data_IF_357461530233
#
_entry.id   IF_357461530233
#
_cell.length_a   1.000
_cell.length_b   1.000
_cell.length_c   1.000
_cell.angle_alpha   90.00
_cell.angle_beta   90.00
_cell.angle_gamma   90.00
#
_symmetry.space_group_name_H-M   'P 1'
#
loop_
_entity.id
_entity.type
_entity.pdbx_description
1 polymer ?
#
# COMPACT_ATOMS: atom_id res chain seq x y z
N UNK A 1 -32.12 -26.92 -17.09
CA UNK A 1 -32.36 -24.71 -17.08
C UNK A 1 -31.59 -24.61 -16.58
N UNK A 2 -30.38 -24.13 -17.07
CA UNK A 2 -29.56 -23.24 -16.10
C UNK A 2 -29.98 -22.10 -15.59
N UNK A 3 -29.88 -21.39 -14.96
CA UNK A 3 -30.46 -20.03 -13.84
C UNK A 3 -29.21 -19.21 -14.47
N UNK A 4 -30.06 -18.69 -15.41
CA UNK A 4 -29.37 -17.76 -16.20
C UNK A 4 -29.01 -16.16 -15.23
N UNK A 5 -30.08 -16.30 -13.80
CA UNK A 5 -29.91 -15.01 -13.56
C UNK A 5 -28.71 -14.63 -12.37
N UNK A 6 -27.66 -15.76 -12.11
CA UNK A 6 -26.24 -15.54 -11.22
C UNK A 6 -25.36 -14.92 -11.85
N UNK A 7 -25.52 -14.34 -13.17
CA UNK A 7 -24.19 -14.04 -13.81
C UNK A 7 -24.44 -12.57 -14.45
N UNK A 8 -25.52 -11.79 -13.63
CA UNK A 8 -25.78 -10.25 -13.94
C UNK A 8 -24.51 -9.34 -12.95
N UNK A 9 -23.91 -8.68 -13.60
CA UNK A 9 -23.01 -7.33 -13.04
C UNK A 9 -23.35 -6.95 -12.03
N UNK A 10 -23.43 -6.94 -11.03
CA UNK A 10 -23.89 -5.96 -9.97
C UNK A 10 -22.88 -4.80 -9.42
N UNK A 11 -23.58 -3.46 -9.15
CA UNK A 11 -23.39 -2.80 -9.21
C UNK A 11 -23.49 -2.34 -7.93
N UNK A 12 -22.49 -1.17 -7.31
CA UNK A 12 -22.98 -0.94 -6.18
C UNK A 12 -21.96 0.56 -6.02
N UNK A 13 -22.71 2.04 -5.49
CA UNK A 13 -22.13 3.00 -5.37
C UNK A 13 -21.50 3.17 -4.67
N UNK A 14 -20.00 3.48 -4.04
CA UNK A 14 -19.22 3.50 -3.25
C UNK A 14 -19.42 4.78 -1.97
N UNK A 15 -19.92 5.23 -0.93
CA UNK A 15 -20.40 5.99 0.17
C UNK A 15 -19.03 7.05 -0.24
N UNK A 16 -19.24 7.91 0.98
CA UNK A 16 -18.45 9.04 0.98
C UNK A 16 -17.35 8.23 2.25
N UNK A 17 -16.36 8.65 1.91
CA UNK A 17 -14.97 8.24 2.72
C UNK A 17 -14.70 8.51 4.18
N UNK A 18 -14.65 8.26 5.37
CA UNK A 18 -14.40 8.74 6.42
C UNK A 18 -12.71 8.96 6.78
N UNK A 19 -12.34 10.39 7.64
CA UNK A 19 -10.72 10.21 7.76
C UNK A 19 -10.42 9.36 8.68
N UNK A 20 -9.72 8.80 8.47
CA UNK A 20 -8.56 7.67 8.61
C UNK A 20 -6.94 8.34 9.82
N UNK A 21 -7.33 8.41 11.04
CA UNK A 21 -6.26 8.19 12.06
C UNK A 21 -5.21 7.27 11.67
N UNK A 22 -4.37 7.33 12.73
CA UNK A 22 -3.04 6.57 11.76
C UNK A 22 -3.49 5.04 12.67
N UNK A 23 -3.78 5.02 13.90
CA UNK A 23 -3.79 3.41 14.38
C UNK A 23 -5.40 2.92 13.65
N UNK A 24 -6.51 3.47 12.83
CA UNK A 24 -6.96 2.59 12.08
C UNK A 24 -6.60 2.18 10.80
N UNK A 25 -5.46 3.28 10.56
CA UNK A 25 -4.42 2.63 9.45
C UNK A 25 -3.93 1.26 9.48
N UNK A 26 -2.89 1.38 10.76
CA UNK A 26 -2.23 0.13 10.93
C UNK A 26 -3.38 -1.25 10.99
N UNK A 27 -4.33 -0.71 11.69
CA UNK A 27 -5.40 -2.32 11.61
C UNK A 27 -5.46 -2.30 10.43
N UNK A 28 -6.39 -1.80 9.53
CA UNK A 28 -6.36 -1.98 8.35
C UNK A 28 -5.38 -2.62 7.56
N UNK A 29 -4.05 -2.24 7.54
CA UNK A 29 -2.99 -3.01 6.86
C UNK A 29 -1.89 -4.32 7.62
N UNK A 30 -2.61 -4.59 8.98
CA UNK A 30 -2.38 -5.56 9.57
C UNK A 30 -2.13 -6.35 9.16
N UNK A 31 -0.42 -7.50 9.45
CA UNK A 31 -0.30 -9.00 8.54
C UNK A 31 -1.32 -9.68 9.51
N UNK A 32 -1.81 -10.94 8.37
CA UNK A 32 -2.91 -11.95 8.85
C UNK A 32 -2.32 -12.21 10.24
N UNK A 33 -2.83 -12.36 11.33
CA UNK A 33 -2.07 -13.43 12.83
C UNK A 33 -2.48 -14.97 12.45
N UNK A 34 -2.73 -15.76 11.65
CA UNK A 34 -2.79 -16.86 10.99
C UNK A 34 -1.58 -16.95 10.44
N UNK A 35 -1.16 -18.28 11.48
CA UNK A 35 0.65 -18.30 10.92
C UNK A 35 0.78 -18.75 9.44
N UNK A 36 1.72 -18.08 9.15
CA UNK A 36 2.63 -18.43 7.49
C UNK A 36 3.73 -17.68 7.25
N UNK A 37 3.89 -17.11 6.36
CA UNK A 37 4.90 -16.14 5.65
C UNK A 37 3.79 -15.04 4.78
N UNK A 38 3.93 -13.43 5.00
CA UNK A 38 2.99 -13.40 4.29
C UNK A 38 4.02 -12.27 3.32
N UNK A 39 4.04 -11.87 2.26
CA UNK A 39 4.01 -10.95 1.14
C UNK A 39 3.31 -9.81 0.59
N UNK A 40 3.84 -8.71 0.10
CA UNK A 40 2.58 -7.88 0.60
C UNK A 40 3.50 -6.91 -0.94
N UNK A 41 2.87 -6.51 -1.98
CA UNK A 41 2.94 -5.77 -2.99
C UNK A 41 2.80 -4.60 -2.75
N UNK A 42 3.28 -3.71 -3.24
CA UNK A 42 2.87 -1.98 -2.68
C UNK A 42 3.15 -1.24 -3.86
N UNK A 43 2.42 0.01 -4.52
CA UNK A 43 2.65 -0.25 -5.97
C UNK A 43 1.84 1.21 -6.13
N UNK A 44 1.79 2.18 -7.34
CA UNK A 44 1.09 3.19 -7.17
C UNK A 44 1.32 3.19 -8.99
N UNK A 45 0.14 3.60 -9.89
CA UNK A 45 0.45 3.85 -11.27
C UNK A 45 -1.05 5.13 -11.36
N UNK A 46 -0.81 5.37 -12.85
CA UNK A 46 -1.40 6.54 -13.16
C UNK A 46 -3.26 5.83 -13.82
N UNK A 47 -3.93 6.31 -13.76
CA UNK A 47 -5.00 6.14 -14.56
C UNK A 47 -4.91 5.04 -15.55
N UNK A 48 -4.09 5.07 -16.52
CA UNK A 48 -3.55 4.55 -18.06
C UNK A 48 -2.54 3.30 -17.81
N UNK A 49 -2.65 3.37 -16.14
CA UNK A 49 -1.29 2.14 -15.42
C UNK A 49 0.39 2.60 -15.96
N UNK A 50 0.23 3.82 -16.02
CA UNK A 50 1.95 4.31 -15.83
C UNK A 50 2.44 4.32 -14.11
N UNK A 51 3.33 3.79 -14.23
CA UNK A 51 4.09 3.74 -13.02
C UNK A 51 4.97 4.86 -12.52
N UNK A 52 5.47 5.56 -13.27
CA UNK A 52 6.48 6.63 -12.81
C UNK A 52 5.58 7.77 -13.88
N UNK A 53 6.40 9.38 -13.45
CA UNK A 53 6.22 10.46 -14.03
C UNK A 53 7.54 11.29 -14.25
N UNK A 54 8.29 11.48 -15.71
CA UNK A 54 9.53 11.77 -15.61
C UNK A 54 10.54 10.69 -14.79
N UNK A 55 9.96 9.65 -14.88
CA UNK A 55 11.04 8.35 -14.93
C UNK A 55 11.07 8.14 -13.00
N UNK A 56 10.32 8.51 -12.42
CA UNK A 56 10.10 7.80 -10.81
C UNK A 56 8.94 8.31 -10.67
N UNK A 57 8.37 7.03 -9.54
CA UNK A 57 7.10 7.14 -8.81
C UNK A 57 6.43 8.56 -8.14
N UNK A 58 7.85 9.06 -7.35
CA UNK A 58 7.14 9.86 -6.82
C UNK A 58 6.49 11.31 -7.19
N UNK A 59 6.54 11.47 -8.51
CA UNK A 59 5.61 12.71 -8.59
C UNK A 59 4.08 11.86 -8.73
N UNK A 60 3.69 10.56 -8.23
CA UNK A 60 2.42 10.02 -8.67
C UNK A 60 1.51 10.02 -7.54
N UNK A 61 2.49 10.43 -6.56
CA UNK A 61 1.93 9.94 -4.82
C UNK A 61 1.91 11.45 -4.08
N UNK A 62 0.50 11.45 -3.52
CA UNK A 62 0.02 12.61 -2.74
C UNK A 62 0.98 12.34 -0.95
N UNK A 63 0.16 13.30 0.02
CA UNK A 63 0.53 13.07 1.05
C UNK A 63 -0.23 11.78 2.00
N UNK A 64 -0.92 11.58 1.31
CA UNK A 64 -1.94 9.83 1.84
C UNK A 64 -1.24 8.69 0.73
N UNK A 65 -0.70 8.62 -0.06
CA UNK A 65 -0.11 7.78 -0.24
C UNK A 65 1.79 7.73 0.41
N UNK A 66 2.29 8.96 0.64
CA UNK A 66 3.39 8.39 1.41
C UNK A 66 3.03 8.34 2.98
N UNK A 67 2.13 8.75 3.44
CA UNK A 67 1.81 8.61 4.75
C UNK A 67 1.44 6.47 4.76
N UNK A 68 0.96 6.16 4.07
CA UNK A 68 0.60 5.05 4.35
C UNK A 68 1.55 3.91 3.81
N UNK A 69 2.85 4.63 2.71
CA UNK A 69 4.11 3.84 1.97
C UNK A 69 4.82 3.69 3.86
N UNK A 70 4.85 4.68 4.55
CA UNK A 70 5.37 4.51 5.60
C UNK A 70 5.10 3.67 6.66
N UNK A 71 3.92 4.04 6.96
CA UNK A 71 3.32 2.93 8.16
C UNK A 71 3.29 1.47 7.35
N UNK A 72 2.75 0.87 6.05
CA UNK A 72 3.47 -0.45 5.72
C UNK A 72 4.67 -1.21 5.73
N UNK A 73 5.89 0.03 5.40
CA UNK A 73 7.31 -0.05 5.74
C UNK A 73 7.73 -0.65 7.27
N UNK A 74 6.85 0.14 8.66
CA UNK A 74 6.98 -0.19 9.53
C UNK A 74 6.27 -1.67 9.97
N UNK A 75 5.17 -2.19 9.70
CA UNK A 75 4.39 -3.28 9.54
C UNK A 75 4.98 -4.35 9.22
N UNK A 76 5.98 -4.10 7.81
CA UNK A 76 6.89 -5.33 7.08
C UNK A 76 8.14 -5.14 8.05
N UNK A 77 8.57 -6.63 8.31
CA UNK A 77 9.53 -6.88 8.67
C UNK A 77 10.45 -7.32 8.33
N UNK A 78 10.66 -7.23 6.62
CA UNK A 78 12.02 -7.04 5.47
C UNK A 78 11.08 -6.28 4.40
N UNK A 79 12.10 -5.71 3.92
CA UNK A 79 11.38 -4.61 2.77
C UNK A 79 12.34 -5.60 1.74
N UNK A 80 12.28 -5.65 0.77
CA UNK A 80 12.30 -6.21 -0.89
C UNK A 80 12.01 -5.40 -1.62
N UNK A 81 13.61 -4.76 -2.31
CA UNK A 81 13.37 -3.74 -3.64
C UNK A 81 14.18 -3.93 -4.62
N UNK A 82 13.71 -4.11 -5.84
CA UNK A 82 14.16 -4.04 -7.17
C UNK A 82 15.58 -3.25 -7.09
N UNK A 83 17.17 -4.31 -7.38
CA UNK A 83 17.78 -2.75 -7.26
C UNK A 83 18.08 -1.38 -8.15
N UNK A 84 17.12 -2.18 -9.36
CA UNK A 84 16.98 -0.34 -10.35
C UNK A 84 16.33 0.44 -9.67
N UNK A 85 15.09 -0.05 -8.93
CA UNK A 85 14.22 1.00 -8.36
C UNK A 85 14.93 1.77 -7.20
N UNK A 86 15.55 0.57 -6.60
CA UNK A 86 15.95 0.79 -5.65
C UNK A 86 17.21 2.71 -5.61
N UNK A 87 18.19 2.37 -7.28
CA UNK A 87 19.01 3.12 -7.81
C UNK A 87 18.06 4.28 -8.23
N UNK A 88 17.00 4.20 -8.87
CA UNK A 88 16.08 5.33 -9.61
C UNK A 88 15.82 5.97 -8.46
N UNK A 89 14.92 6.15 -7.25
CA UNK A 89 14.18 6.42 -6.38
C UNK A 89 15.30 6.82 -5.30
N UNK A 90 16.76 6.66 -5.32
CA UNK A 90 17.51 7.01 -4.41
C UNK A 90 17.33 6.51 -2.86
N UNK A 91 17.00 4.97 -2.96
CA UNK A 91 16.60 4.54 -1.72
C UNK A 91 17.59 4.33 -0.49
N UNK A 92 17.53 5.15 0.85
CA UNK A 92 18.53 4.48 1.71
C UNK A 92 18.24 3.74 2.35
N UNK A 93 18.64 3.08 3.29
CA UNK A 93 17.98 2.05 4.48
C UNK A 93 17.00 2.61 5.09
N UNK A 94 15.74 1.61 5.50
CA UNK A 94 14.26 1.78 6.28
C UNK A 94 15.01 2.47 7.40
N UNK A 95 14.43 4.01 7.86
CA UNK A 95 14.32 4.09 9.13
C UNK A 95 12.93 4.63 9.28
N UNK A 96 12.72 4.14 10.79
CA UNK A 96 12.04 3.93 11.67
C UNK A 96 12.44 5.43 12.96
N UNK A 97 11.29 6.09 12.46
CA UNK A 97 11.00 6.93 13.91
C UNK A 97 11.03 6.19 15.80
N UNK A 98 11.34 7.11 16.28
CA UNK A 98 11.18 7.28 17.62
C UNK A 98 10.08 6.41 18.03
N UNK A 99 8.81 7.28 17.38
CA UNK A 99 7.47 6.80 18.09
C UNK A 99 7.15 5.53 17.17
N UNK A 100 7.79 5.14 16.27
CA UNK A 100 7.44 3.88 15.10
C UNK A 100 8.29 2.64 15.92
N UNK A 101 9.15 2.90 16.53
CA UNK A 101 9.86 2.19 17.29
C UNK A 101 9.20 1.54 18.65
N UNK A 102 8.26 2.63 19.06
CA UNK A 102 7.46 2.64 20.30
C UNK A 102 6.33 1.63 20.34
N UNK A 103 6.04 1.69 18.87
CA UNK A 103 4.77 0.77 18.51
C UNK A 103 5.13 -0.73 18.57
N UNK A 104 6.34 -1.01 17.86
CA UNK A 104 6.38 -2.55 18.08
C UNK A 104 6.75 -3.49 19.59
#
# INVERSE_FOLDING_TARGET
MSDAAADEPRFALLGDGSTLDDDLLYQLYAYPEVGGWSVRGNAIASLDGGATTGGTSGGLGGSGDRRLFAVQRELADVIVVGAGTARAENYGGARMSAGQRQRR
#
